data_IF_919263008417
#
_entry.id   IF_919263008417
#
_cell.length_a   1.000
_cell.length_b   1.000
_cell.length_c   1.000
_cell.angle_alpha   90.00
_cell.angle_beta   90.00
_cell.angle_gamma   90.00
#
_symmetry.space_group_name_H-M   'P 1'
#
loop_
_entity.id
_entity.type
_entity.pdbx_description
1 polymer ?
#
# COMPACT_ATOMS: atom_id res chain seq x y z
N UNK A 1 -11.87 -19.31 0.35
CA UNK A 1 -10.38 -19.92 1.37
C UNK A 1 -9.16 -19.38 0.40
N UNK A 2 -8.66 -18.45 0.66
CA UNK A 2 -7.08 -18.31 0.39
C UNK A 2 -6.60 -19.26 0.75
N UNK A 3 -5.56 -19.87 -0.29
CA UNK A 3 -4.64 -21.33 0.29
C UNK A 3 -2.82 -20.63 -0.06
N UNK A 4 -1.90 -20.29 0.82
CA UNK A 4 -0.89 -20.22 0.48
C UNK A 4 -1.03 -18.29 0.48
N UNK A 5 -0.71 -17.59 1.53
CA UNK A 5 -0.49 -16.09 1.78
C UNK A 5 0.09 -15.96 2.40
N UNK A 6 1.12 -15.18 1.60
CA UNK A 6 2.27 -14.22 2.17
C UNK A 6 2.09 -12.93 2.34
N UNK A 7 1.86 -12.72 3.72
CA UNK A 7 2.14 -10.85 4.19
C UNK A 7 3.25 -10.79 4.38
N UNK A 8 3.75 -9.45 3.77
CA UNK A 8 4.98 -8.76 3.77
C UNK A 8 4.23 -7.43 4.18
N UNK A 9 4.72 -6.88 4.99
CA UNK A 9 4.96 -5.24 5.61
C UNK A 9 5.99 -4.74 5.05
N UNK A 10 5.59 -3.60 4.66
CA UNK A 10 6.98 -2.79 4.60
C UNK A 10 6.99 -1.50 5.10
N UNK A 11 7.54 -0.53 5.70
CA UNK A 11 7.69 0.01 6.74
C UNK A 11 8.77 1.04 6.75
N UNK A 12 8.61 3.11 7.37
CA UNK A 12 9.71 3.61 6.82
C UNK A 12 9.92 3.97 8.66
N UNK A 13 8.89 4.00 9.55
CA UNK A 13 8.56 4.26 10.90
C UNK A 13 8.56 2.70 12.30
N UNK A 14 9.60 3.06 12.56
CA UNK A 14 10.18 2.00 13.71
C UNK A 14 9.36 1.38 14.88
N UNK A 15 8.06 2.36 15.07
CA UNK A 15 7.51 2.07 16.31
C UNK A 15 6.54 0.96 15.38
N UNK A 16 5.77 1.45 13.89
CA UNK A 16 5.03 0.70 13.72
C UNK A 16 5.38 -0.73 12.81
N UNK A 17 6.82 -0.86 12.79
CA UNK A 17 7.46 -2.14 12.54
C UNK A 17 7.43 -2.78 13.20
N UNK A 18 7.68 -2.48 14.42
CA UNK A 18 7.89 -3.20 15.72
C UNK A 18 6.86 -4.02 16.53
N UNK A 19 4.94 -2.49 16.13
CA UNK A 19 4.03 -3.07 16.63
C UNK A 19 2.99 -4.03 16.45
N UNK A 20 3.60 -4.64 14.60
CA UNK A 20 2.72 -4.95 14.18
C UNK A 20 3.01 -6.41 14.11
N UNK A 21 2.35 -7.60 14.19
CA UNK A 21 1.86 -9.15 14.70
C UNK A 21 2.26 -9.79 13.18
N UNK A 22 2.59 -8.62 12.30
CA UNK A 22 3.45 -9.75 11.02
C UNK A 22 4.31 -10.33 10.71
N UNK A 23 4.35 -11.45 10.57
CA UNK A 23 6.29 -12.27 10.39
C UNK A 23 7.01 -11.18 9.66
N UNK A 24 6.38 -11.74 8.55
CA UNK A 24 7.22 -11.04 7.12
C UNK A 24 7.05 -9.32 7.31
N UNK A 25 8.17 -8.84 7.72
CA UNK A 25 8.35 -7.37 7.54
C UNK A 25 9.68 -6.37 7.12
N UNK A 26 9.74 -5.52 6.36
CA UNK A 26 10.70 -4.63 6.09
C UNK A 26 10.99 -3.38 6.56
N UNK A 27 11.73 -2.80 7.23
CA UNK A 27 12.41 -1.97 7.62
C UNK A 27 12.66 -1.08 6.83
N UNK A 28 12.56 -0.06 5.66
CA UNK A 28 13.31 1.02 5.26
C UNK A 28 13.95 1.97 6.36
N UNK A 29 14.79 1.99 6.67
CA UNK A 29 15.57 2.49 7.68
C UNK A 29 15.68 4.02 7.06
N UNK A 30 15.58 4.91 6.58
CA UNK A 30 15.57 6.35 6.00
C UNK A 30 16.74 7.30 6.97
N UNK A 31 17.31 6.97 8.34
CA UNK A 31 18.14 7.29 9.04
C UNK A 31 19.28 7.21 8.46
N UNK A 32 19.44 5.68 7.97
CA UNK A 32 20.79 5.06 7.34
C UNK A 32 21.05 5.34 6.84
N UNK A 33 19.73 5.65 5.62
CA UNK A 33 20.36 6.20 4.16
C UNK A 33 19.59 7.54 3.61
N UNK A 34 20.56 7.93 2.83
CA UNK A 34 20.05 9.51 2.32
C UNK A 34 18.87 9.78 2.02
N UNK A 35 17.81 8.38 2.05
CA UNK A 35 16.37 8.54 0.89
C UNK A 35 15.98 7.68 1.30
N UNK A 36 14.44 7.54 0.73
CA UNK A 36 13.92 6.08 0.95
C UNK A 36 14.12 5.39 -0.57
N UNK A 37 14.53 6.03 -1.52
CA UNK A 37 14.66 5.55 -2.55
C UNK A 37 15.91 4.70 -2.51
N UNK A 38 16.81 4.92 -2.00
CA UNK A 38 18.39 4.51 -1.34
C UNK A 38 17.77 3.36 -0.72
N UNK A 39 17.13 3.60 0.68
CA UNK A 39 16.56 2.73 1.32
C UNK A 39 15.93 1.36 0.96
N UNK A 40 15.38 1.59 -0.10
CA UNK A 40 14.29 0.57 -0.80
C UNK A 40 15.31 0.10 -1.80
N UNK A 41 16.37 0.47 -2.66
CA UNK A 41 16.89 -0.02 -3.23
C UNK A 41 18.09 -1.03 -2.26
N UNK A 42 18.45 -0.62 -1.47
CA UNK A 42 19.31 -1.90 -0.15
C UNK A 42 18.33 -2.76 0.10
N UNK A 43 17.02 -2.67 0.34
CA UNK A 43 15.98 -4.35 0.39
C UNK A 43 15.68 -4.81 -0.71
N UNK A 44 15.52 -4.15 -1.97
CA UNK A 44 15.03 -4.79 -3.13
C UNK A 44 15.15 -6.20 -3.48
N UNK A 45 16.31 -6.82 -2.70
CA UNK A 45 16.84 -8.28 -2.80
C UNK A 45 15.92 -9.02 -1.98
N UNK A 46 15.49 -8.44 -0.61
CA UNK A 46 14.72 -9.07 0.28
C UNK A 46 13.21 -9.42 -0.70
N UNK A 47 12.88 -8.01 -0.43
CA UNK A 47 11.54 -7.55 -1.34
C UNK A 47 11.09 -8.63 -2.61
N UNK A 48 12.25 -9.03 -3.62
CA UNK A 48 12.27 -9.86 -4.50
C UNK A 48 11.79 -10.94 -3.99
N UNK A 49 13.10 -11.28 -3.02
CA UNK A 49 12.28 -12.89 -2.93
C UNK A 49 11.04 -13.66 -2.36
N UNK A 50 10.23 -12.28 -2.26
CA UNK A 50 8.01 -12.34 -1.83
C UNK A 50 7.42 -12.91 -3.35
N UNK A 51 7.81 -11.67 -3.90
CA UNK A 51 7.39 -11.42 -4.73
C UNK A 51 8.00 -12.21 -5.95
N UNK A 52 8.92 -12.96 -6.37
CA UNK A 52 9.24 -14.08 -7.32
C UNK A 52 8.58 -15.60 -6.66
N UNK A 53 8.47 -15.57 -5.51
CA UNK A 53 7.80 -16.68 -5.32
C UNK A 53 5.70 -16.44 -5.27
N UNK A 54 6.05 -15.76 -6.22
CA UNK A 54 4.02 -15.43 -6.08
C UNK A 54 3.52 -15.36 -7.32
N UNK A 55 2.47 -16.35 -7.82
CA UNK A 55 1.45 -16.49 -9.40
C UNK A 55 0.64 -14.99 -9.29
N UNK A 56 0.66 -14.11 -8.20
CA UNK A 56 -0.46 -13.15 -8.11
C UNK A 56 -0.10 -11.78 -6.93
N UNK A 57 0.30 -10.77 -7.34
CA UNK A 57 0.98 -9.84 -5.77
C UNK A 57 -0.05 -8.78 -6.11
N UNK A 58 -0.60 -8.56 -4.58
CA UNK A 58 -1.51 -7.74 -4.24
C UNK A 58 -0.27 -6.45 -3.54
N UNK A 59 -0.78 -5.09 -3.76
CA UNK A 59 -0.26 -3.91 -3.00
C UNK A 59 -0.96 -3.37 -2.22
N UNK A 60 -1.05 -3.01 -0.95
CA UNK A 60 -2.01 -2.60 -0.59
C UNK A 60 -1.24 -1.29 0.36
N UNK A 61 -1.70 -0.12 -0.11
CA UNK A 61 -0.86 1.02 0.06
C UNK A 61 -2.24 2.33 0.43
N UNK A 62 -1.62 3.09 1.72
CA UNK A 62 -2.32 4.29 1.95
C UNK A 62 -1.25 5.21 1.26
N UNK A 63 -2.00 6.06 0.39
CA UNK A 63 -1.20 7.22 -0.70
C UNK A 63 -1.40 8.53 0.96
N UNK A 64 -0.45 9.46 0.20
CA UNK A 64 -0.45 11.02 0.59
C UNK A 64 0.91 10.78 1.94
N UNK A 65 1.26 9.74 2.05
CA UNK A 65 2.52 9.97 3.30
C UNK A 65 3.56 9.48 2.32
N UNK A 66 4.91 9.49 3.17
CA UNK A 66 6.04 9.25 2.57
C UNK A 66 6.46 7.43 2.09
N UNK A 67 6.14 6.88 3.23
CA UNK A 67 5.98 5.29 2.57
C UNK A 67 5.28 4.77 1.47
N UNK A 68 4.04 4.87 2.21
CA UNK A 68 3.17 4.24 0.98
C UNK A 68 3.07 4.93 -0.28
N UNK A 69 3.40 6.08 -0.44
CA UNK A 69 3.40 6.92 -2.05
C UNK A 69 4.44 6.46 -2.83
N UNK A 70 5.75 6.11 -1.99
CA UNK A 70 7.14 5.97 -2.81
C UNK A 70 6.98 4.38 -2.68
N UNK A 71 7.05 4.14 -1.86
CA UNK A 71 6.87 2.46 -1.83
C UNK A 71 6.34 1.52 -3.13
N UNK A 72 5.29 1.96 -3.25
CA UNK A 72 4.28 2.34 -4.02
C UNK A 72 4.33 1.73 -5.72
N UNK A 73 5.26 3.40 -5.74
CA UNK A 73 5.86 3.70 -7.09
C UNK A 73 6.95 3.01 -7.16
N UNK A 74 7.88 2.91 -6.26
CA UNK A 74 9.23 1.69 -6.72
C UNK A 74 8.56 0.27 -7.41
N UNK A 75 7.54 -0.46 -5.93
CA UNK A 75 7.37 -1.85 -6.32
C UNK A 75 6.45 -1.54 -8.04
N UNK A 76 5.89 -0.89 -8.15
CA UNK A 76 5.13 -0.49 -9.37
C UNK A 76 6.14 -0.68 -10.98
N UNK A 77 7.35 0.56 -10.84
CA UNK A 77 8.52 -0.17 -11.37
C UNK A 77 9.21 -1.34 -11.79
N UNK A 78 9.19 -1.89 -10.46
CA UNK A 78 9.34 -3.58 -10.21
C UNK A 78 8.57 -4.37 -11.38
N UNK A 79 7.44 -4.39 -10.76
CA UNK A 79 6.28 -4.98 -11.10
C UNK A 79 6.02 -5.03 -12.92
N UNK A 80 5.98 -3.82 -13.52
CA UNK A 80 6.05 -3.70 -14.41
C UNK A 80 7.00 -4.20 -15.51
N UNK A 81 8.06 -4.28 -15.00
CA UNK A 81 9.01 -5.35 -15.86
C UNK A 81 9.10 -7.26 -15.86
N UNK A 82 8.65 -6.98 -14.63
CA UNK A 82 8.86 -8.71 -14.89
C UNK A 82 7.72 -9.66 -14.10
N UNK A 83 6.53 -9.17 -13.62
CA UNK A 83 5.41 -9.69 -13.33
C UNK A 83 3.98 -8.84 -14.25
N UNK A 84 3.56 -9.92 -14.51
CA UNK A 84 2.17 -9.17 -15.70
C UNK A 84 0.93 -9.22 -14.70
N UNK A 85 0.69 -9.69 -13.16
CA UNK A 85 -0.19 -9.98 -12.54
C UNK A 85 -0.04 -9.37 -11.37
N UNK A 86 -0.47 -8.56 -11.59
CA UNK A 86 -0.07 -7.31 -10.18
C UNK A 86 -0.81 -6.48 -10.17
N UNK A 87 -1.54 -6.30 -8.68
CA UNK A 87 -2.39 -5.32 -8.62
C UNK A 87 -2.42 -4.43 -7.37
N UNK A 88 -2.55 -3.27 -7.70
CA UNK A 88 -2.23 -2.03 -6.80
C UNK A 88 -3.83 -1.62 -6.39
N UNK A 89 -3.58 -1.96 -4.97
CA UNK A 89 -4.87 -1.51 -3.95
C UNK A 89 -4.41 -0.20 -3.31
N UNK A 90 -5.09 1.04 -3.79
CA UNK A 90 -4.80 2.32 -3.06
C UNK A 90 -6.06 3.05 -2.00
N UNK A 91 -5.52 3.45 -1.00
CA UNK A 91 -6.43 4.10 -0.31
C UNK A 91 -6.35 5.53 -0.49
N UNK A 92 -6.67 6.77 -0.39
CA UNK A 92 -6.86 8.36 -0.80
C UNK A 92 -6.73 8.51 0.36
N UNK A 93 -6.25 9.58 1.29
CA UNK A 93 -6.23 10.28 2.60
C UNK A 93 -7.90 11.23 2.63
N UNK A 94 -8.15 11.11 4.13
CA UNK A 94 -9.08 11.72 4.36
C UNK A 94 -9.02 13.52 4.15
N UNK A 95 -10.24 14.21 3.86
CA UNK A 95 -10.06 15.63 3.56
C UNK A 95 -9.02 16.45 4.54
N UNK A 96 -9.36 15.96 6.27
CA UNK A 96 -8.78 16.44 6.86
C UNK A 96 -7.31 16.27 7.40
N UNK A 97 -6.68 15.53 6.60
CA UNK A 97 -5.60 15.17 6.77
C UNK A 97 -5.22 16.34 5.63
N UNK A 98 -5.66 17.11 5.56
CA UNK A 98 -4.83 18.55 4.34
C UNK A 98 -4.21 17.60 2.88
N UNK A 99 -4.52 19.64 2.56
CA UNK A 99 -4.44 19.34 1.62
C UNK A 99 -3.21 18.50 0.66
N UNK A 100 -1.86 18.90 1.11
CA UNK A 100 -0.65 18.68 0.86
C UNK A 100 -0.45 16.88 0.45
N UNK A 101 -1.17 16.30 1.38
CA UNK A 101 -1.33 14.75 1.43
C UNK A 101 -2.11 14.09 0.12
N UNK A 102 -3.14 14.73 0.38
CA UNK A 102 -4.14 14.60 -0.97
C UNK A 102 -3.92 15.15 -2.34
N UNK A 103 -2.67 16.10 -2.19
CA UNK A 103 -1.67 16.40 -3.71
C UNK A 103 -1.12 15.16 -3.86
N UNK A 104 0.11 14.66 -2.65
CA UNK A 104 1.02 13.93 -3.31
C UNK A 104 -0.05 12.40 -3.55
N UNK A 105 -0.98 12.21 -2.59
CA UNK A 105 -2.22 11.09 -3.45
C UNK A 105 -1.99 11.16 -4.79
N UNK A 106 -2.55 12.19 -5.33
CA UNK A 106 -2.94 12.29 -6.56
C UNK A 106 -1.76 11.89 -7.14
N UNK A 107 -0.96 13.30 -7.53
CA UNK A 107 0.33 12.85 -8.05
C UNK A 107 1.01 11.36 -7.77
N UNK A 108 0.88 10.52 -7.18
CA UNK A 108 1.61 9.48 -7.18
C UNK A 108 0.33 8.31 -7.79
N UNK A 109 -0.86 7.97 -7.97
CA UNK A 109 -2.20 8.04 -8.84
C UNK A 109 -1.07 7.88 -10.16
N UNK A 110 -1.43 9.31 -10.73
CA UNK A 110 -1.07 9.88 -11.84
C UNK A 110 0.69 9.03 -12.34
N UNK A 111 1.49 8.59 -11.65
CA UNK A 111 2.86 8.36 -11.87
C UNK A 111 2.68 6.68 -11.80
N UNK A 112 1.85 6.11 -10.90
CA UNK A 112 1.97 4.61 -10.84
C UNK A 112 0.53 4.06 -11.43
N UNK A 113 -0.55 4.64 -11.85
CA UNK A 113 -1.50 3.54 -12.13
C UNK A 113 -0.87 2.99 -13.84
N UNK A 114 -0.06 2.85 -14.50
CA UNK A 114 -0.23 2.40 -15.53
C UNK A 114 1.28 1.28 -15.41
N UNK A 115 1.88 0.98 -14.29
CA UNK A 115 2.86 0.29 -14.21
C UNK A 115 1.99 -0.99 -13.55
N UNK A 116 0.94 -1.21 -12.98
CA UNK A 116 0.13 -2.58 -12.90
C UNK A 116 -0.75 -2.51 -13.49
N UNK A 117 -0.90 -3.58 -13.80
CA UNK A 117 -2.16 -4.60 -14.67
C UNK A 117 -3.39 -4.28 -13.78
N UNK A 118 -3.92 -4.06 -12.92
CA UNK A 118 -5.00 -3.91 -12.28
C UNK A 118 -4.41 -2.54 -11.01
N UNK A 119 -5.43 -1.55 -11.68
CA UNK A 119 -4.92 -0.77 -9.98
C UNK A 119 -6.62 -0.01 -9.54
N UNK A 120 -6.58 -0.35 -8.06
CA UNK A 120 -8.09 -0.37 -7.30
C UNK A 120 -7.87 1.31 -6.53
N UNK A 121 -8.84 2.29 -6.72
CA UNK A 121 -8.43 3.33 -5.78
C UNK A 121 -10.23 3.33 -4.71
N UNK A 122 -9.30 3.13 -3.28
CA UNK A 122 -10.73 3.45 -2.32
C UNK A 122 -10.36 4.99 -1.59
N UNK A 123 -11.63 5.36 -1.52
CA UNK A 123 -11.68 6.82 -1.46
C UNK A 123 -12.03 6.95 0.18
N UNK A 124 -11.23 7.33 0.78
CA UNK A 124 -11.66 6.95 2.22
C UNK A 124 -13.03 8.13 2.59
N UNK A 125 -12.91 9.17 2.56
CA UNK A 125 -14.02 10.30 2.51
C UNK A 125 -15.03 9.87 2.07
N UNK A 126 -15.31 9.17 0.64
CA UNK A 126 -16.54 8.49 0.05
C UNK A 126 -16.90 7.47 0.88
N UNK A 127 -16.31 6.69 1.72
CA UNK A 127 -16.58 5.64 2.71
C UNK A 127 -17.39 5.96 4.17
N UNK A 128 -16.80 6.95 4.56
CA UNK A 128 -16.82 7.90 5.47
C UNK A 128 -18.17 8.24 5.36
N UNK A 129 -19.01 9.14 4.63
CA UNK A 129 -20.38 10.06 4.01
C UNK A 129 -21.02 8.82 3.61
N UNK A 130 -20.82 7.89 3.11
CA UNK A 130 -21.83 6.67 2.97
C UNK A 130 -22.16 6.16 4.54
N UNK A 131 -21.21 6.31 5.29
CA UNK A 131 -21.32 5.88 6.29
C UNK A 131 -22.76 6.36 7.42
N UNK A 132 -23.32 5.68 8.19
CA UNK A 132 -23.99 6.20 8.92
C UNK A 132 -23.58 8.08 9.97
N UNK A 133 -24.27 8.51 10.44
CA UNK A 133 -23.54 9.58 11.09
C UNK A 133 -23.18 9.46 12.32
N UNK A 134 -23.77 8.50 12.99
CA UNK A 134 -23.04 7.68 14.16
C UNK A 134 -22.07 6.11 13.94
N UNK A 135 -21.51 6.28 12.69
CA UNK A 135 -20.49 5.94 12.17
C UNK A 135 -19.51 6.05 12.78
N UNK A 136 -18.34 5.54 13.71
CA UNK A 136 -17.16 5.17 14.19
C UNK A 136 -16.19 5.81 13.32
N UNK A 137 -14.72 6.49 13.27
CA UNK A 137 -13.65 6.39 12.85
C UNK A 137 -12.78 5.20 12.44
N UNK A 138 -12.95 4.16 13.49
CA UNK A 138 -12.91 2.35 13.86
C UNK A 138 -13.68 1.24 12.55
N UNK A 139 -15.14 2.22 12.81
CA UNK A 139 -16.12 1.16 11.77
C UNK A 139 -16.09 1.84 10.35
N UNK A 140 -15.39 3.05 9.56
CA UNK A 140 -15.24 3.35 8.65
C UNK A 140 -13.94 2.22 8.55
N UNK A 141 -13.30 2.20 9.20
CA UNK A 141 -12.30 1.88 8.78
C UNK A 141 -12.10 0.32 8.09
N UNK A 142 -13.25 -0.41 9.28
CA UNK A 142 -13.80 -1.47 9.32
C UNK A 142 -14.24 -2.08 7.97
N UNK A 143 -15.63 -1.04 7.45
CA UNK A 143 -15.90 -1.51 5.94
C UNK A 143 -14.81 -1.53 4.68
N UNK A 144 -13.84 -0.31 5.49
CA UNK A 144 -12.67 -0.02 4.01
C UNK A 144 -11.78 -1.59 3.98
N UNK A 145 -11.48 -2.08 5.20
CA UNK A 145 -10.69 -3.21 5.30
C UNK A 145 -11.75 -4.30 4.55
N UNK A 146 -13.36 -4.81 5.09
CA UNK A 146 -13.41 -5.83 4.45
C UNK A 146 -14.09 -5.48 2.69
N UNK A 147 -13.98 -3.91 2.19
CA UNK A 147 -14.33 -3.59 0.92
C UNK A 147 -13.00 -3.87 -0.11
N UNK A 148 -11.47 -3.94 0.74
CA UNK A 148 -10.45 -4.20 0.24
C UNK A 148 -10.70 -5.99 0.35
N UNK A 149 -10.63 -6.44 1.02
CA UNK A 149 -10.81 -8.36 1.37
C UNK A 149 -11.84 -9.08 0.05
N UNK A 150 -13.20 -8.13 0.09
CA UNK A 150 -13.86 -8.76 -1.21
C UNK A 150 -13.20 -8.23 -2.39
N UNK A 151 -12.33 -7.16 -2.47
CA UNK A 151 -11.94 -6.86 -4.06
C UNK A 151 -10.81 -7.64 -4.22
N UNK A 152 -10.04 -8.60 -3.32
CA UNK A 152 -8.56 -9.36 -3.29
C UNK A 152 -9.52 -10.68 -3.94
N UNK A 153 -10.52 -10.88 -2.79
CA UNK A 153 -11.01 -12.46 -3.04
C UNK A 153 -11.71 -12.32 -4.70
N UNK A 154 -11.78 -11.65 -4.65
CA UNK A 154 -12.65 -11.59 -6.37
C UNK A 154 -11.85 -11.42 -7.60
N UNK A 155 -10.74 -10.88 -7.20
CA UNK A 155 -9.55 -10.92 -8.28
C UNK A 155 -8.74 -12.13 -8.29
#
# INVERSE_FOLDING_TARGET
KFENIIFLLIQTDENSYRDTIIENKILLDIKKNSNIKEAFNVKRNDINKYIKSSDKVFIVAGLGGLCGSNVLFYLGEYCSKYYSNNYAIVTKPFKYEGKSRSKVANETIEKSKDKFSHYKIFENQSLFEKANKDTTFTQAFDILNESIYEYVRRS
#
